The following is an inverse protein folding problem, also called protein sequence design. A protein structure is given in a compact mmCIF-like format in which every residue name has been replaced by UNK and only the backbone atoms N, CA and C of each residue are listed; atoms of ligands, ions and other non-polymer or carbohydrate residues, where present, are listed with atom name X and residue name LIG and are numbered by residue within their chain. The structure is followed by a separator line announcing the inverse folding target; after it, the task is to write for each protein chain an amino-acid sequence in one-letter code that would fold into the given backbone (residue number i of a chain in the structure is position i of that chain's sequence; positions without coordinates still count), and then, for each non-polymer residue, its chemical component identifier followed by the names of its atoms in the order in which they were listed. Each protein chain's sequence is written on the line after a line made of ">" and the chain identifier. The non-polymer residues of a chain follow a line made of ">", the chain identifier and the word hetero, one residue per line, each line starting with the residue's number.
data_IF_402602095352
#
_entry.id   IF_402602095352
#
_cell.length_a   1.000
_cell.length_b   1.000
_cell.length_c   1.000
_cell.angle_alpha   90.00
_cell.angle_beta   90.00
_cell.angle_gamma   90.00
#
_symmetry.space_group_name_H-M   'P 1'
#
loop_
_entity.id
_entity.type
_entity.pdbx_description
1 polymer ?
#
# COMPACT_ATOMS: atom_id res chain seq x y z
N UNK A 1 7.04 -18.90 18.08
CA UNK A 1 8.13 -19.00 19.28
C UNK A 1 8.94 -17.60 19.57
N UNK A 2 8.59 -16.67 20.43
CA UNK A 2 9.52 -15.66 20.82
C UNK A 2 10.09 -15.91 22.32
N UNK A 3 11.38 -15.39 22.20
CA UNK A 3 11.80 -15.75 23.38
C UNK A 3 14.00 -15.63 23.07
N UNK A 4 14.76 -15.32 24.31
CA UNK A 4 15.93 -15.18 24.15
C UNK A 4 16.14 -16.08 25.57
N UNK A 5 17.19 -17.49 24.81
CA UNK A 5 17.61 -18.00 25.91
C UNK A 5 16.64 -19.62 25.78
N UNK A 6 16.49 -20.24 27.10
CA UNK A 6 16.40 -21.35 27.50
C UNK A 6 14.45 -21.25 27.41
N UNK A 7 13.88 -20.51 27.46
CA UNK A 7 12.45 -19.90 27.52
C UNK A 7 12.11 -19.31 25.95
N UNK A 8 11.57 -19.92 25.35
CA UNK A 8 10.16 -20.09 24.70
C UNK A 8 8.93 -19.40 24.87
N UNK A 9 8.69 -18.87 24.73
CA UNK A 9 7.01 -18.47 25.47
C UNK A 9 6.28 -17.97 24.27
N UNK A 10 4.94 -18.15 24.20
CA UNK A 10 3.85 -17.87 23.46
C UNK A 10 3.66 -16.49 23.53
N UNK A 11 2.69 -15.89 22.27
CA UNK A 11 2.60 -14.85 21.85
C UNK A 11 1.54 -14.18 22.96
N UNK A 12 0.74 -14.89 23.48
CA UNK A 12 -0.16 -14.81 24.53
C UNK A 12 0.62 -14.62 25.65
N UNK A 13 1.39 -15.28 26.54
CA UNK A 13 2.27 -15.12 27.40
C UNK A 13 3.04 -13.86 27.34
N UNK A 14 3.51 -13.36 25.54
CA UNK A 14 4.48 -12.19 26.02
C UNK A 14 3.54 -11.08 26.14
N UNK A 15 2.17 -10.94 25.72
CA UNK A 15 0.67 -10.07 25.62
C UNK A 15 0.80 -10.01 27.24
N UNK A 16 0.36 -10.67 28.45
CA UNK A 16 0.52 -11.14 29.15
C UNK A 16 1.50 -10.21 30.27
N UNK A 17 2.90 -10.84 30.01
CA UNK A 17 3.58 -10.22 30.53
C UNK A 17 4.25 -8.88 30.49
N UNK A 18 3.58 -8.25 28.94
CA UNK A 18 4.07 -7.01 29.07
C UNK A 18 3.06 -5.61 29.68
N UNK A 19 1.82 -6.42 29.42
CA UNK A 19 0.54 -5.67 30.29
C UNK A 19 1.18 -5.97 31.87
N UNK A 20 1.37 -6.85 32.56
CA UNK A 20 2.09 -6.83 33.70
C UNK A 20 3.26 -6.07 33.92
N UNK A 21 4.40 -5.65 33.18
CA UNK A 21 5.57 -4.38 33.32
C UNK A 21 5.26 -3.61 32.40
N UNK A 22 4.34 -2.97 32.20
CA UNK A 22 4.14 -1.97 31.25
C UNK A 22 2.38 -1.27 32.20
N UNK A 23 2.39 -1.33 32.96
CA UNK A 23 0.54 -1.08 33.47
C UNK A 23 -0.03 0.55 32.79
N UNK A 24 1.18 0.98 32.47
CA UNK A 24 0.89 2.38 31.69
C UNK A 24 1.14 2.59 30.59
N UNK A 25 1.16 1.60 30.07
CA UNK A 25 1.40 1.77 28.40
C UNK A 25 -0.15 1.11 27.75
N UNK A 26 -0.35 1.31 26.34
CA UNK A 26 -1.55 1.40 25.77
C UNK A 26 -1.24 -0.70 25.86
N UNK A 27 -2.54 -0.99 25.68
CA UNK A 27 -2.31 -2.44 25.91
C UNK A 27 -2.25 -3.21 24.76
N UNK A 28 -1.38 -4.01 24.43
CA UNK A 28 -0.54 -4.51 23.16
C UNK A 28 -1.79 -5.73 22.96
N UNK A 29 -1.72 -5.84 21.80
CA UNK A 29 -2.50 -7.14 21.00
C UNK A 29 -1.55 -8.38 20.63
N UNK A 30 -1.94 -9.46 20.30
CA UNK A 30 -1.49 -10.80 19.88
C UNK A 30 -0.79 -10.32 18.21
N UNK A 31 -2.03 -9.69 17.30
CA UNK A 31 -1.68 -9.42 16.12
C UNK A 31 -0.33 -8.55 16.36
N UNK A 32 0.03 -7.54 16.91
CA UNK A 32 1.02 -6.69 17.07
C UNK A 32 2.47 -7.05 17.23
N UNK A 33 2.44 -8.15 18.68
CA UNK A 33 3.61 -9.19 18.60
C UNK A 33 3.82 -9.64 17.34
N UNK A 34 2.53 -10.66 16.95
CA UNK A 34 2.79 -11.86 15.66
C UNK A 34 3.37 -10.72 14.65
N UNK A 35 3.04 -10.09 13.95
CA UNK A 35 3.97 -8.83 13.49
C UNK A 35 4.93 -8.22 13.57
N UNK A 36 5.38 -8.25 14.81
CA UNK A 36 7.03 -7.41 15.29
C UNK A 36 7.53 -8.90 15.56
N UNK A 37 7.11 -10.23 15.71
CA UNK A 37 8.18 -11.18 15.48
C UNK A 37 8.48 -11.62 14.52
N UNK A 38 7.03 -11.53 13.28
CA UNK A 38 7.59 -11.93 11.76
C UNK A 38 8.49 -11.02 11.08
N UNK A 39 8.54 -9.84 11.58
CA UNK A 39 8.89 -8.52 10.86
C UNK A 39 10.56 -9.10 11.83
N UNK A 40 10.80 -9.32 12.86
CA UNK A 40 12.10 -9.56 13.09
C UNK A 40 12.98 -11.18 12.70
N UNK A 41 12.02 -12.46 12.17
CA UNK A 41 12.88 -13.23 11.79
C UNK A 41 13.28 -13.06 10.09
N UNK A 42 12.23 -11.79 9.59
CA UNK A 42 12.75 -11.26 8.36
C UNK A 42 13.85 -10.16 8.23
N UNK A 43 13.68 -9.77 9.24
CA UNK A 43 15.07 -8.88 8.76
C UNK A 43 16.02 -8.45 9.55
N UNK A 44 15.96 -9.46 10.95
CA UNK A 44 16.49 -10.19 12.03
C UNK A 44 16.98 -8.47 12.88
N UNK A 45 15.85 -7.25 12.71
CA UNK A 45 15.46 -5.97 13.62
C UNK A 45 14.07 -5.73 13.14
N UNK A 46 13.66 -4.83 14.46
CA UNK A 46 12.72 -4.14 14.41
C UNK A 46 12.72 -2.86 14.06
N UNK A 47 13.42 -2.22 13.26
CA UNK A 47 13.32 -1.06 12.94
C UNK A 47 11.91 -0.11 11.93
N UNK A 48 11.38 0.70 12.63
CA UNK A 48 10.23 1.08 11.85
C UNK A 48 10.50 1.21 10.36
N UNK A 49 10.12 0.62 9.29
CA UNK A 49 9.81 0.64 8.08
C UNK A 49 9.26 2.28 7.84
N UNK A 50 10.46 3.11 7.32
CA UNK A 50 10.01 4.58 6.43
C UNK A 50 8.92 4.35 5.94
N UNK A 51 7.99 5.42 5.79
CA UNK A 51 6.70 5.34 5.10
C UNK A 51 7.12 6.09 3.99
N UNK A 52 8.02 5.40 2.77
CA UNK A 52 8.13 5.78 1.45
C UNK A 52 6.90 5.97 0.75
N UNK A 53 6.11 7.20 1.46
CA UNK A 53 5.18 7.89 0.00
C UNK A 53 6.07 8.48 -0.91
N UNK A 54 7.16 7.86 -1.62
CA UNK A 54 8.20 8.17 -2.81
C UNK A 54 6.85 8.98 -3.70
N UNK A 55 7.21 10.18 -4.01
CA UNK A 55 6.99 10.49 -5.27
C UNK A 55 7.29 9.64 -6.36
N UNK A 56 6.30 8.74 -7.45
CA UNK A 56 6.92 7.91 -8.53
C UNK A 56 7.15 9.08 -9.33
N UNK A 57 8.00 9.86 -10.24
CA UNK A 57 7.66 10.07 -11.05
C UNK A 57 8.24 9.63 -11.67
N UNK A 58 7.40 9.71 -13.41
CA UNK A 58 8.07 8.83 -14.32
C UNK A 58 9.51 9.12 -15.10
N UNK A 59 10.23 8.45 -15.86
CA UNK A 59 11.59 8.83 -16.31
C UNK A 59 11.28 9.82 -17.59
N UNK A 60 10.40 9.87 -18.39
CA UNK A 60 10.08 10.99 -19.37
C UNK A 60 9.71 12.06 -18.52
N UNK A 61 9.54 12.41 -17.08
CA UNK A 61 8.93 13.39 -16.83
C UNK A 61 10.30 14.33 -16.36
N UNK A 62 10.99 13.13 -15.74
CA UNK A 62 12.14 13.93 -14.98
C UNK A 62 12.82 14.29 -16.04
N UNK A 63 13.08 13.54 -17.38
CA UNK A 63 13.65 14.14 -18.37
C UNK A 63 13.30 15.34 -18.90
N UNK A 64 12.02 15.75 -19.13
CA UNK A 64 11.63 16.99 -19.50
C UNK A 64 11.71 17.99 -18.44
N UNK A 65 11.83 17.73 -17.17
CA UNK A 65 12.09 18.72 -16.31
C UNK A 65 13.56 19.25 -16.41
N UNK A 66 14.45 18.23 -16.51
CA UNK A 66 16.08 18.61 -16.73
C UNK A 66 16.28 19.46 -18.36
N UNK A 67 15.48 18.74 -18.88
CA UNK A 67 15.52 19.82 -20.40
C UNK A 67 15.17 21.57 -20.40
N UNK A 68 14.00 21.15 -19.35
CA UNK A 68 13.50 23.14 -18.76
C UNK A 68 14.41 23.65 -18.36
N UNK A 69 15.57 23.47 -17.45
CA UNK A 69 16.76 23.70 -16.55
C UNK A 69 17.26 24.20 -17.14
N UNK A 70 17.80 22.99 -18.08
CA UNK A 70 18.68 23.79 -19.10
C UNK A 70 18.53 24.54 -19.72
N UNK A 71 17.19 24.75 -20.43
CA UNK A 71 16.92 25.53 -20.97
C UNK A 71 16.65 27.25 -20.45
N UNK A 72 16.36 27.27 -19.54
CA UNK A 72 16.08 28.29 -18.71
C UNK A 72 16.54 28.22 -16.99
N UNK A 73 18.31 28.30 -16.83
CA UNK A 73 18.64 27.96 -15.75
C UNK A 73 18.16 29.11 -14.46
N UNK A 74 17.51 30.13 -14.85
CA UNK A 74 17.16 31.18 -13.66
C UNK A 74 15.66 30.48 -13.15
N UNK A 75 15.34 29.88 -14.19
CA UNK A 75 14.06 29.09 -12.96
C UNK A 75 14.49 28.39 -12.23
N UNK A 76 13.51 28.70 -10.66
CA UNK A 76 14.11 27.79 -9.57
C UNK A 76 13.03 26.47 -10.11
N UNK A 77 13.76 25.18 -9.98
CA UNK A 77 12.97 23.76 -10.41
C UNK A 77 11.65 23.52 -9.79
N UNK A 78 11.63 24.28 -8.85
CA UNK A 78 10.55 23.94 -7.72
C UNK A 78 9.09 24.75 -8.62
N UNK A 79 9.61 25.93 -9.07
CA UNK A 79 8.53 26.51 -9.96
C UNK A 79 7.97 25.58 -11.08
N UNK A 80 9.01 25.10 -11.80
CA UNK A 80 9.05 24.62 -13.24
C UNK A 80 7.93 23.29 -12.81
N UNK A 81 8.42 22.88 -11.68
CA UNK A 81 7.86 21.41 -10.97
C UNK A 81 6.18 21.32 -10.57
N UNK A 82 5.93 23.06 -10.25
CA UNK A 82 4.82 23.00 -9.64
C UNK A 82 4.00 23.90 -11.50
N UNK A 83 4.32 24.45 -12.28
CA UNK A 83 3.61 24.54 -13.45
C UNK A 83 3.10 23.82 -14.16
N UNK A 84 4.14 22.73 -14.56
CA UNK A 84 4.02 21.10 -15.30
C UNK A 84 2.91 20.56 -14.50
N UNK A 85 2.59 20.53 -13.38
CA UNK A 85 1.76 19.97 -12.55
C UNK A 85 2.01 18.10 -12.54
N UNK A 86 3.02 17.82 -12.38
CA UNK A 86 3.70 16.95 -12.08
C UNK A 86 3.13 16.10 -10.86
N UNK A 87 1.74 15.54 -10.88
CA UNK A 87 0.99 15.15 -9.80
C UNK A 87 1.65 13.70 -9.07
N UNK A 88 1.72 13.68 -7.67
CA UNK A 88 2.57 12.05 -7.27
C UNK A 88 1.44 11.11 -7.96
N UNK A 89 2.09 10.44 -8.58
CA UNK A 89 1.64 8.86 -9.18
C UNK A 89 1.77 7.96 -7.72
N UNK A 90 0.79 8.52 -6.51
CA UNK A 90 0.82 7.30 -5.70
C UNK A 90 -0.18 6.22 -6.59
N UNK A 91 0.13 5.03 -6.42
CA UNK A 91 0.32 3.25 -6.88
C UNK A 91 -1.74 3.38 -6.18
N UNK A 92 -2.18 3.90 -5.83
CA UNK A 92 -3.17 4.11 -5.11
C UNK A 92 -4.66 4.31 -5.98
N UNK A 93 -3.72 5.01 -6.96
CA UNK A 93 -5.23 5.76 -7.77
C UNK A 93 -5.57 4.93 -9.09
N UNK A 94 -5.10 3.63 -9.38
CA UNK A 94 -4.75 2.60 -10.66
C UNK A 94 -5.37 1.66 -10.43
N UNK A 95 -5.68 1.07 -9.33
CA UNK A 95 -5.96 0.53 -8.85
C UNK A 95 -7.40 0.34 -8.46
N UNK A 96 -8.08 1.62 -8.23
CA UNK A 96 -9.01 2.20 -8.05
C UNK A 96 -9.92 2.50 -9.26
N UNK A 97 -9.59 3.12 -10.34
CA UNK A 97 -10.30 2.54 -11.76
C UNK A 97 -10.02 2.00 -12.73
N UNK A 98 -8.69 0.71 -12.30
CA UNK A 98 -9.06 -0.41 -13.02
C UNK A 98 -10.27 -1.46 -12.38
N UNK A 99 -10.38 -1.63 -11.26
CA UNK A 99 -11.47 -1.89 -10.64
C UNK A 99 -12.71 -1.77 -10.75
N UNK A 100 -13.03 -0.45 -11.24
CA UNK A 100 -14.38 0.30 -11.29
C UNK A 100 -14.90 0.20 -12.83
N UNK A 101 -13.93 0.02 -13.75
CA UNK A 101 -14.02 0.08 -15.40
C UNK A 101 -14.21 -1.46 -15.58
N UNK A 102 -13.63 -2.72 -14.49
CA UNK A 102 -14.13 -3.98 -14.60
C UNK A 102 -15.26 -4.83 -14.29
N UNK A 103 -15.81 -4.01 -13.35
CA UNK A 103 -17.29 -4.36 -12.48
C UNK A 103 -18.08 -3.53 -13.72
N UNK A 104 -18.03 -2.35 -14.41
CA UNK A 104 -18.64 -1.57 -15.32
C UNK A 104 -19.22 -2.51 -16.86
N UNK A 105 -17.82 -3.39 -17.11
CA UNK A 105 -17.89 -4.03 -18.41
C UNK A 105 -18.38 -5.35 -18.19
N UNK A 106 -18.60 -6.32 -17.33
CA UNK A 106 -19.35 -7.28 -16.35
C UNK A 106 -20.50 -7.21 -16.19
N UNK A 107 -21.00 -6.12 -15.53
CA UNK A 107 -22.29 -5.93 -15.51
C UNK A 107 -23.29 -5.76 -16.94
N UNK A 108 -22.40 -5.22 -18.02
CA UNK A 108 -22.88 -4.65 -19.32
C UNK A 108 -23.05 -6.03 -19.87
N UNK A 109 -22.64 -7.09 -19.99
CA UNK A 109 -22.09 -8.85 -20.31
C UNK A 109 -23.23 -9.22 -19.45
N UNK A 110 -23.22 -9.14 -18.55
CA UNK A 110 -24.61 -9.79 -17.63
C UNK A 110 -25.82 -9.76 -18.60
N UNK A 111 -26.00 -8.27 -18.29
CA UNK A 111 -27.00 -7.51 -19.24
C UNK A 111 -27.47 -8.40 -20.27
N UNK A 112 -26.07 -8.29 -21.70
CA UNK A 112 -26.68 -9.11 -22.72
C UNK A 112 -26.76 -10.49 -22.89
N UNK A 113 -26.40 -11.03 -21.62
CA UNK A 113 -26.92 -12.90 -21.77
C UNK A 113 -28.18 -12.72 -21.43
N UNK A 114 -28.85 -12.01 -20.27
CA UNK A 114 -30.06 -12.33 -19.84
C UNK A 114 -31.07 -11.44 -21.33
N UNK A 115 -30.97 -10.83 -22.13
CA UNK A 115 -31.49 -10.53 -22.75
C UNK A 115 -31.61 -11.07 -23.93
N UNK A 116 -30.41 -12.55 -24.00
CA UNK A 116 -30.36 -13.10 -25.44
C UNK A 116 -31.18 -14.84 -25.17
N UNK A 117 -31.20 -14.75 -23.71
CA UNK A 117 -31.71 -16.36 -23.05
C UNK A 117 -33.65 -16.13 -23.01
N UNK A 118 -34.09 -16.34 -24.21
CA UNK A 118 -35.84 -16.36 -24.36
C UNK A 118 -35.98 -17.68 -23.94
N UNK A 119 -36.97 -17.79 -23.21
CA UNK A 119 -37.32 -19.23 -22.47
C UNK A 119 -37.52 -20.14 -24.18
N UNK A 120 -36.80 -21.16 -23.88
CA UNK A 120 -37.44 -22.29 -24.86
C UNK A 120 -37.96 -23.46 -24.44
N UNK A 121 -39.55 -23.20 -24.22
CA UNK A 121 -40.47 -23.69 -23.67
C UNK A 121 -40.71 -24.59 -24.90
N UNK A 122 -40.91 -25.58 -24.33
CA UNK A 122 -41.73 -27.42 -24.78
C UNK A 122 -42.28 -27.28 -26.21
N UNK A 123 -41.61 -28.43 -27.10
CA UNK A 123 -42.62 -29.39 -27.65
C UNK A 123 -42.12 -30.85 -27.60
#
# INVERSE_FOLDING_TARGET
>A
MIGYGDRARTQCEVVRLFRETHPDLPPLNQGTISKIEAQYREMGHVRKVPSKRQAVVDDDTKLNLLLALEENPITPARQLARDKKYILVTERHDKRTMRRQNTRQEDHEDQKRKAQGGPTDKN
#
